data_IF_387523231150
#
_entry.id   IF_387523231150
#
_cell.length_a   1.000
_cell.length_b   1.000
_cell.length_c   1.000
_cell.angle_alpha   90.00
_cell.angle_beta   90.00
_cell.angle_gamma   90.00
#
_symmetry.space_group_name_H-M   'P 1'
#
loop_
_entity.id
_entity.type
_entity.pdbx_description
1 polymer ?
#
# COMPACT_ATOMS: atom_id res chain seq x y z
N UNK A 1 -23.84 -0.66 6.54
CA UNK A 1 -22.39 -0.78 5.84
C UNK A 1 -22.10 0.44 5.07
N UNK A 2 -20.81 0.75 5.35
CA UNK A 2 -20.34 1.73 4.78
C UNK A 2 -20.79 2.03 2.71
N UNK A 3 -21.01 3.02 2.69
CA UNK A 3 -20.90 3.24 1.41
C UNK A 3 -20.31 2.84 0.37
N UNK A 4 -19.78 2.02 -0.80
CA UNK A 4 -18.81 1.63 -1.55
C UNK A 4 -17.99 2.75 -2.35
N UNK A 5 -18.22 3.86 -1.85
CA UNK A 5 -17.27 4.79 -2.72
C UNK A 5 -16.21 5.17 -1.77
N UNK A 6 -16.66 4.77 -0.30
CA UNK A 6 -15.49 4.97 1.13
C UNK A 6 -14.97 3.22 1.13
N UNK A 7 -15.46 2.52 1.13
CA UNK A 7 -15.57 0.73 1.47
C UNK A 7 -14.39 0.52 0.44
N UNK A 8 -14.58 0.78 -1.18
CA UNK A 8 -13.56 0.41 -1.78
C UNK A 8 -12.10 0.55 -2.02
N UNK A 9 -12.04 2.08 -1.70
CA UNK A 9 -10.46 2.40 -1.64
C UNK A 9 -10.22 1.92 -0.07
N UNK A 10 -10.59 2.09 0.79
CA UNK A 10 -10.28 0.74 1.77
C UNK A 10 -9.83 -0.41 1.76
N UNK A 11 -10.94 -0.85 1.01
CA UNK A 11 -9.96 -1.94 0.68
C UNK A 11 -9.43 -2.70 -0.29
N UNK A 12 -9.16 -1.62 -1.70
CA UNK A 12 -7.77 -1.68 -2.45
C UNK A 12 -6.77 -1.47 -1.90
N UNK A 13 -6.61 -0.38 -0.91
CA UNK A 13 -5.41 -0.08 0.16
C UNK A 13 -5.19 -1.22 1.48
N UNK A 14 -6.07 -2.04 1.13
CA UNK A 14 -5.97 -3.33 2.48
C UNK A 14 -5.35 -4.58 1.22
N UNK A 15 -5.89 -4.75 0.26
CA UNK A 15 -5.24 -5.92 -0.71
C UNK A 15 -3.94 -5.37 -0.74
N UNK A 16 -3.47 -4.26 -1.13
CA UNK A 16 -2.13 -3.55 -1.17
C UNK A 16 -1.15 -4.13 -0.08
N UNK A 17 -1.55 -3.44 0.94
CA UNK A 17 -0.66 -3.74 2.18
C UNK A 17 -0.53 -5.37 2.26
N UNK A 18 -1.58 -6.18 2.72
CA UNK A 18 -1.71 -7.58 2.25
C UNK A 18 -0.77 -8.17 1.57
N UNK A 19 -0.87 -7.82 -0.10
CA UNK A 19 0.02 -8.54 -0.73
C UNK A 19 1.48 -7.77 -0.89
N UNK A 20 1.99 -6.63 -0.41
CA UNK A 20 3.33 -6.33 0.32
C UNK A 20 4.26 -7.11 1.37
N UNK A 21 2.93 -7.69 2.06
CA UNK A 21 3.85 -8.20 3.07
C UNK A 21 3.38 -10.13 2.79
N UNK A 22 3.26 -10.42 1.66
CA UNK A 22 3.30 -11.71 1.18
C UNK A 22 5.03 -11.79 1.03
N UNK A 23 5.24 -13.57 1.54
CA UNK A 23 6.56 -13.99 1.56
C UNK A 23 6.96 -14.38 -0.06
N UNK A 24 5.86 -14.12 -0.88
CA UNK A 24 6.09 -13.98 -2.22
C UNK A 24 5.69 -12.93 -2.81
N UNK A 25 6.41 -12.40 -3.82
CA UNK A 25 6.20 -11.05 -4.61
C UNK A 25 6.96 -11.53 -6.26
N UNK A 26 5.57 -10.99 -6.68
CA UNK A 26 6.15 -11.14 -7.87
C UNK A 26 6.28 -10.06 -8.77
N UNK A 27 7.37 -9.93 -9.36
CA UNK A 27 7.33 -8.48 -10.72
C UNK A 27 6.59 -7.69 -11.09
N UNK A 28 5.93 -8.32 -12.41
CA UNK A 28 4.76 -8.00 -12.61
C UNK A 28 3.77 -7.43 -11.72
N UNK A 29 3.16 -7.67 -10.92
CA UNK A 29 2.46 -7.24 -10.00
C UNK A 29 2.50 -5.95 -9.10
N UNK A 30 4.01 -6.50 -8.31
CA UNK A 30 4.60 -4.88 -8.00
C UNK A 30 4.30 -3.75 -8.79
N UNK A 31 4.76 -4.00 -10.48
CA UNK A 31 4.62 -2.86 -11.18
C UNK A 31 3.44 -2.26 -11.37
N UNK A 32 2.38 -3.04 -11.32
CA UNK A 32 0.97 -2.79 -11.37
C UNK A 32 0.55 -1.93 -10.15
N UNK A 33 1.14 -2.31 -9.04
CA UNK A 33 0.68 -1.73 -7.83
C UNK A 33 1.49 -0.45 -8.00
N UNK A 34 2.80 -0.28 -8.42
CA UNK A 34 3.88 0.96 -8.53
C UNK A 34 2.78 2.10 -9.42
N UNK A 35 2.03 1.48 -10.44
CA UNK A 35 0.93 2.41 -10.82
C UNK A 35 -0.10 2.74 -10.21
N UNK A 36 -0.99 1.67 -9.35
CA UNK A 36 -2.48 1.80 -8.86
C UNK A 36 -2.30 2.46 -7.81
N UNK A 37 -1.28 2.76 -6.81
CA UNK A 37 -1.19 3.11 -5.48
C UNK A 37 -1.49 4.76 -5.51
N UNK A 38 -0.86 5.29 -6.07
CA UNK A 38 -1.07 6.66 -6.28
C UNK A 38 -2.89 6.70 -6.66
N UNK A 39 -3.60 6.25 -7.10
CA UNK A 39 -4.87 5.75 -7.67
C UNK A 39 -5.89 5.97 -6.10
N UNK A 40 -5.45 5.16 -5.69
CA UNK A 40 -6.18 4.59 -4.39
C UNK A 40 -5.54 5.23 -3.12
N UNK A 41 -4.90 6.35 -2.90
CA UNK A 41 -3.88 7.31 -2.29
C UNK A 41 -5.29 8.61 -2.96
N UNK A 42 -5.47 8.92 -3.96
CA UNK A 42 -5.90 10.02 -4.53
C UNK A 42 -7.44 9.95 -4.28
N UNK A 43 -8.04 8.35 -4.15
CA UNK A 43 -9.42 8.27 -3.97
C UNK A 43 -9.58 8.35 -2.46
N UNK A 44 -8.58 8.16 -1.61
CA UNK A 44 -8.66 8.46 0.26
C UNK A 44 -8.78 9.54 0.37
N UNK A 45 -7.54 10.53 -0.21
CA UNK A 45 -7.94 12.21 -0.25
C UNK A 45 -9.24 12.65 -0.42
N UNK A 46 -9.96 12.08 -1.07
CA UNK A 46 -11.36 12.86 -1.64
C UNK A 46 -12.16 12.49 -0.45
N UNK A 47 -11.96 11.45 0.21
CA UNK A 47 -13.33 11.15 1.64
C UNK A 47 -12.61 11.75 2.62
N UNK A 48 -10.97 11.68 3.15
CA UNK A 48 -10.74 12.18 4.37
C UNK A 48 -10.20 13.68 4.72
N UNK A 49 -11.15 14.65 5.40
CA UNK A 49 -10.44 15.44 5.36
C UNK A 49 -9.04 16.09 5.17
N UNK A 50 -8.75 17.25 4.66
CA UNK A 50 -7.47 17.79 4.44
C UNK A 50 -6.53 17.72 5.67
N UNK A 51 -6.71 18.13 6.47
CA UNK A 51 -5.94 17.78 7.95
C UNK A 51 -5.89 16.11 8.25
N UNK A 52 -5.99 15.20 7.68
CA UNK A 52 -5.64 13.84 7.63
C UNK A 52 -4.19 12.78 6.57
N UNK A 53 -4.70 13.91 5.66
CA UNK A 53 -3.87 12.79 4.73
C UNK A 53 -2.52 14.12 4.34
N UNK A 54 -1.78 13.88 4.92
CA UNK A 54 -0.25 14.79 5.08
C UNK A 54 1.04 14.50 4.30
N UNK A 55 2.19 14.06 4.31
CA UNK A 55 3.25 13.53 3.42
C UNK A 55 3.10 11.95 4.28
N UNK A 56 3.10 11.56 5.44
CA UNK A 56 3.02 10.46 5.81
C UNK A 56 2.08 9.39 5.03
N UNK A 57 0.72 9.91 4.74
CA UNK A 57 -0.09 9.31 4.02
C UNK A 57 0.67 8.75 2.32
N UNK A 58 1.36 9.78 2.02
CA UNK A 58 2.44 9.40 0.73
C UNK A 58 3.17 8.90 1.00
N UNK A 59 3.54 8.18 1.72
CA UNK A 59 4.91 6.93 1.77
C UNK A 59 4.60 5.86 0.99
N UNK A 60 3.22 5.12 1.16
CA UNK A 60 2.96 3.89 0.37
C UNK A 60 3.57 4.33 -1.44
N UNK A 61 3.68 5.12 -1.45
CA UNK A 61 4.26 5.02 -3.20
C UNK A 61 5.14 4.59 -3.56
N UNK A 62 5.89 4.38 -2.62
CA UNK A 62 7.41 4.22 -2.49
C UNK A 62 7.53 2.38 -2.36
N UNK A 63 6.61 2.09 -1.56
CA UNK A 63 6.64 0.43 -1.03
C UNK A 63 6.58 -0.62 -2.08
N UNK A 64 5.73 -0.19 -3.65
CA UNK A 64 6.40 -1.20 -4.61
C UNK A 64 7.33 -1.64 -5.05
N UNK A 65 8.25 -0.61 -5.45
CA UNK A 65 9.12 -0.39 -5.65
C UNK A 65 10.27 -0.92 -4.95
N UNK A 66 10.28 -0.24 -3.42
CA UNK A 66 11.14 -0.87 -2.54
C UNK A 66 11.09 -2.19 -2.34
N UNK A 67 10.20 -2.83 -2.43
CA UNK A 67 10.17 -4.31 -2.63
C UNK A 67 10.33 -5.22 -3.89
N UNK A 68 10.67 -4.20 -5.41
CA UNK A 68 10.61 -5.10 -6.16
C UNK A 68 12.35 -4.78 -6.37
N UNK A 69 13.15 -3.85 -5.29
CA UNK A 69 14.48 -3.76 -5.41
C UNK A 69 14.84 -4.71 -4.51
N UNK A 70 14.57 -4.83 -3.10
CA UNK A 70 14.89 -5.27 -1.84
C UNK A 70 13.40 -6.76 -1.27
N UNK A 71 13.10 -7.46 -2.57
CA UNK A 71 12.74 -8.41 -1.73
C UNK A 71 11.50 -8.34 -0.80
N UNK A 72 11.65 -9.56 -0.51
CA UNK A 72 9.49 -9.86 0.52
C UNK A 72 10.09 -8.91 1.44
N UNK A 73 8.71 -7.58 2.33
CA UNK A 73 9.23 -6.87 3.46
C UNK A 73 9.52 -7.39 4.42
N UNK A 74 9.02 -8.76 4.78
CA UNK A 74 9.47 -9.67 6.11
C UNK A 74 10.91 -9.44 6.72
N UNK A 75 11.61 -10.15 5.53
CA UNK A 75 13.18 -9.93 5.95
C UNK A 75 13.79 -8.46 5.94
N UNK A 76 13.18 -7.66 6.03
CA UNK A 76 13.84 -6.12 6.01
C UNK A 76 13.43 -4.95 6.88
N UNK A 77 11.97 -5.99 7.82
CA UNK A 77 11.35 -5.33 9.11
C UNK A 77 12.89 -4.76 10.23
N UNK A 78 12.87 -4.22 11.27
CA UNK A 78 13.65 -3.77 11.94
C UNK A 78 13.63 -5.43 12.86
N UNK A 79 12.67 -6.07 13.14
CA UNK A 79 12.55 -7.14 14.03
C UNK A 79 12.05 -8.70 12.95
N UNK A 80 12.63 -8.83 11.91
CA UNK A 80 12.44 -9.61 10.85
C UNK A 80 11.98 -11.27 11.30
N UNK A 81 12.58 -11.91 13.30
CA UNK A 81 12.45 -13.04 13.53
C UNK A 81 11.71 -13.38 14.77
N UNK A 82 11.17 -11.72 15.01
CA UNK A 82 9.88 -11.65 15.89
C UNK A 82 8.88 -11.31 15.60
N UNK A 83 8.03 -12.83 16.18
CA UNK A 83 6.75 -12.90 15.70
C UNK A 83 6.00 -14.06 16.87
#
# INVERSE_FOLDING_TARGET
MLPDYISNPLIELSIFFKYLCSSKLSENALRRYEDNIPIILCKLEKIFPPGFFDSMEHLPVHLPYKARVGGPVQYRWMYPFER
#
